data_IF_769659278436
#
_entry.id   IF_769659278436
#
_cell.length_a   1.000
_cell.length_b   1.000
_cell.length_c   1.000
_cell.angle_alpha   90.00
_cell.angle_beta   90.00
_cell.angle_gamma   90.00
#
_symmetry.space_group_name_H-M   'P 1'
#
loop_
_entity.id
_entity.type
_entity.pdbx_description
1 polymer ?
#
# COMPACT_ATOMS: atom_id res chain seq x y z
N UNK A 1 11.61 -3.81 5.82
CA UNK A 1 12.11 -4.80 6.58
C UNK A 1 10.96 -4.88 7.68
N UNK A 2 10.95 -5.42 8.70
CA UNK A 2 10.46 -5.67 9.67
C UNK A 2 10.42 -4.85 10.98
N UNK A 3 11.26 -5.26 11.63
CA UNK A 3 11.86 -4.48 12.53
C UNK A 3 13.79 -4.98 12.54
N UNK A 4 14.43 -4.22 13.04
CA UNK A 4 15.93 -4.03 13.09
C UNK A 4 16.54 -5.48 13.50
N UNK A 5 16.08 -5.75 14.81
CA UNK A 5 16.25 -6.87 15.58
C UNK A 5 16.04 -8.55 14.67
N UNK A 6 14.94 -8.54 13.77
CA UNK A 6 14.39 -9.79 12.85
C UNK A 6 14.48 -9.46 11.65
N UNK A 7 14.59 -8.31 11.06
CA UNK A 7 14.80 -8.51 9.68
C UNK A 7 15.91 -8.75 8.83
N UNK A 8 15.71 -9.53 8.08
CA UNK A 8 16.10 -9.95 6.90
C UNK A 8 17.57 -9.00 6.16
N UNK A 9 17.11 -7.92 6.40
CA UNK A 9 18.38 -6.83 5.84
C UNK A 9 19.48 -6.65 7.01
N UNK A 10 19.35 -7.34 8.21
CA UNK A 10 20.36 -7.49 8.85
C UNK A 10 21.78 -7.87 8.50
N UNK A 11 21.44 -8.98 7.36
CA UNK A 11 22.65 -9.58 6.76
C UNK A 11 23.10 -8.72 5.95
N UNK A 12 23.00 -7.40 5.56
CA UNK A 12 23.93 -6.27 4.80
C UNK A 12 24.98 -5.65 5.61
N UNK A 13 26.20 -5.78 5.04
CA UNK A 13 27.28 -5.50 5.84
C UNK A 13 27.93 -3.43 4.92
N UNK A 14 27.12 -3.87 3.64
CA UNK A 14 26.93 -2.56 2.93
C UNK A 14 25.80 -2.10 2.15
N UNK A 15 25.60 -0.99 1.99
CA UNK A 15 25.03 -0.78 0.77
C UNK A 15 25.48 0.40 0.67
N UNK A 16 24.24 1.10 -0.80
CA UNK A 16 24.40 2.04 -1.31
C UNK A 16 23.23 3.25 -0.95
N UNK A 17 22.26 2.50 -0.49
CA UNK A 17 21.19 3.50 -0.03
C UNK A 17 20.99 2.83 0.72
N UNK A 18 20.13 3.45 1.59
CA UNK A 18 18.80 3.01 2.52
C UNK A 18 17.58 3.91 2.44
N UNK A 19 16.38 3.15 2.25
CA UNK A 19 15.11 4.14 1.94
C UNK A 19 14.32 3.59 3.35
N UNK A 20 13.71 4.71 3.85
CA UNK A 20 12.28 4.89 4.99
C UNK A 20 11.14 5.47 3.93
N UNK A 21 10.52 4.73 4.34
CA UNK A 21 8.89 4.55 3.23
C UNK A 21 8.10 4.89 4.11
N UNK A 22 7.01 5.59 3.86
CA UNK A 22 6.06 5.80 5.33
C UNK A 22 6.07 4.60 6.52
N UNK A 23 6.12 5.21 7.46
CA UNK A 23 5.84 4.40 8.64
C UNK A 23 4.65 4.39 9.32
N UNK A 24 3.51 3.38 9.69
CA UNK A 24 2.54 3.74 10.38
C UNK A 24 2.78 2.94 11.36
N UNK A 25 1.44 2.49 12.30
CA UNK A 25 1.30 1.63 13.07
C UNK A 25 0.61 0.79 12.51
N UNK A 26 1.92 -0.85 12.38
CA UNK A 26 1.67 -1.86 12.50
C UNK A 26 2.78 -3.05 12.75
N UNK A 27 2.57 -4.73 12.70
CA UNK A 27 3.50 -5.69 13.27
C UNK A 27 3.16 -5.55 14.76
N UNK A 28 1.97 -4.71 15.82
CA UNK A 28 2.24 -4.56 17.14
C UNK A 28 2.56 -5.78 17.62
N UNK A 29 2.36 -7.21 17.14
CA UNK A 29 2.42 -8.62 17.79
C UNK A 29 4.27 -8.71 18.17
N UNK A 30 5.00 -8.28 17.67
CA UNK A 30 6.67 -8.75 17.92
C UNK A 30 7.03 -7.04 18.83
N UNK A 31 5.80 -6.42 19.23
CA UNK A 31 5.96 -5.02 20.38
C UNK A 31 5.48 -5.49 21.82
N UNK A 32 6.12 -5.90 22.61
CA UNK A 32 5.57 -5.48 24.46
C UNK A 32 4.68 -4.59 24.21
N UNK A 33 3.12 -4.59 24.70
CA UNK A 33 1.81 -4.19 24.99
C UNK A 33 2.26 -2.49 25.28
N UNK A 34 2.94 -2.67 26.42
CA UNK A 34 3.38 -1.02 27.25
C UNK A 34 4.00 -0.35 26.16
N UNK A 35 4.70 -1.04 24.98
CA UNK A 35 5.97 -0.19 24.29
C UNK A 35 5.43 -0.12 22.43
N UNK A 36 4.22 -0.02 22.44
CA UNK A 36 3.38 -0.10 21.59
C UNK A 36 3.00 1.39 21.09
N UNK A 37 4.14 1.88 20.50
CA UNK A 37 3.98 3.31 19.98
C UNK A 37 4.91 3.60 18.82
N UNK A 38 4.42 5.01 17.99
CA UNK A 38 4.80 5.15 16.93
C UNK A 38 6.42 5.66 16.89
N UNK A 39 6.95 6.00 18.00
CA UNK A 39 8.52 6.33 18.16
C UNK A 39 9.08 4.77 18.33
N UNK A 40 8.84 3.57 19.05
CA UNK A 40 8.70 2.75 19.12
C UNK A 40 9.31 2.10 17.73
N UNK A 41 8.03 2.25 16.72
CA UNK A 41 8.49 1.48 15.43
C UNK A 41 9.42 2.20 14.66
N UNK A 42 9.42 3.26 15.19
CA UNK A 42 10.47 4.22 14.09
C UNK A 42 11.46 4.07 14.66
N UNK A 43 12.16 3.23 16.03
CA UNK A 43 13.18 2.98 16.52
C UNK A 43 13.75 2.05 15.80
N UNK A 44 13.07 0.96 15.74
CA UNK A 44 12.69 -0.68 15.10
C UNK A 44 12.86 -0.77 13.64
N UNK A 45 12.64 0.44 12.88
CA UNK A 45 12.79 0.63 11.54
C UNK A 45 14.09 1.15 11.29
N UNK A 46 14.48 1.94 12.06
CA UNK A 46 15.84 2.67 11.75
C UNK A 46 17.59 2.43 12.28
N UNK A 47 16.97 1.96 13.45
CA UNK A 47 18.07 1.64 14.57
C UNK A 47 18.80 1.11 14.06
N UNK A 48 19.22 0.30 12.29
CA UNK A 48 20.06 -0.26 12.05
C UNK A 48 20.35 0.16 10.47
N UNK A 49 20.20 1.54 10.44
CA UNK A 49 20.83 1.80 9.19
C UNK A 49 22.08 1.92 9.24
N UNK A 50 22.31 1.56 7.94
CA UNK A 50 24.01 1.58 7.55
C UNK A 50 24.83 2.48 7.29
N UNK A 51 25.82 3.09 7.13
CA UNK A 51 26.35 4.07 7.26
C UNK A 51 26.61 4.25 5.49
N UNK A 52 25.31 5.14 5.52
CA UNK A 52 25.36 5.01 3.46
C UNK A 52 24.26 6.52 3.28
N UNK A 53 23.76 6.69 1.88
CA UNK A 53 23.07 7.69 1.66
C UNK A 53 21.31 7.17 2.71
N UNK A 54 20.40 7.94 2.87
CA UNK A 54 19.54 7.79 3.63
C UNK A 54 18.20 8.36 2.74
N UNK A 55 17.49 8.01 2.53
CA UNK A 55 16.44 8.85 1.42
C UNK A 55 15.01 8.61 2.72
N UNK A 56 14.50 9.68 3.21
CA UNK A 56 13.14 9.42 3.79
C UNK A 56 12.06 10.27 2.92
N UNK A 57 11.32 9.12 2.39
CA UNK A 57 9.47 9.27 2.15
C UNK A 57 9.16 10.16 2.64
N UNK A 58 8.07 10.55 1.73
CA UNK A 58 6.43 11.34 2.74
C UNK A 58 5.98 10.67 4.07
N UNK A 59 6.04 11.31 4.86
CA UNK A 59 5.15 10.66 5.90
C UNK A 59 3.73 11.19 5.99
N UNK A 60 3.21 10.34 6.87
CA UNK A 60 1.53 10.70 7.03
C UNK A 60 1.30 12.01 7.21
N UNK A 61 2.37 12.52 9.05
CA UNK A 61 2.18 13.34 9.55
C UNK A 61 3.46 14.06 9.54
N UNK A 62 3.64 15.41 9.57
CA UNK A 62 4.81 16.16 9.98
C UNK A 62 5.58 15.75 11.19
N UNK A 63 4.71 15.07 12.99
CA UNK A 63 5.42 14.46 13.64
C UNK A 63 6.13 13.14 13.58
N UNK A 64 5.41 12.42 12.70
CA UNK A 64 6.27 11.27 12.12
C UNK A 64 7.29 11.41 11.80
N UNK A 65 7.46 12.96 10.20
CA UNK A 65 8.77 12.90 9.96
C UNK A 65 9.58 13.80 11.15
N UNK A 66 9.60 14.53 11.70
CA UNK A 66 10.30 14.83 12.43
C UNK A 66 10.85 13.82 13.91
N UNK A 67 10.34 12.80 13.98
CA UNK A 67 10.49 11.89 14.65
C UNK A 67 11.64 11.07 14.12
N UNK A 68 11.27 10.73 12.94
CA UNK A 68 12.16 9.87 12.42
C UNK A 68 13.70 10.68 12.39
N UNK A 69 13.56 12.31 11.83
CA UNK A 69 14.83 13.01 11.72
C UNK A 69 15.63 12.89 12.96
N UNK A 70 15.21 13.29 14.29
CA UNK A 70 15.85 12.87 15.06
C UNK A 70 15.98 11.97 15.69
N UNK A 71 15.27 10.53 15.40
CA UNK A 71 15.62 9.21 15.40
C UNK A 71 17.41 9.13 14.95
N UNK A 72 17.31 9.54 13.56
CA UNK A 72 18.38 9.32 12.52
C UNK A 72 19.31 10.39 12.98
N UNK A 73 19.43 11.34 13.32
CA UNK A 73 20.38 12.36 13.73
C UNK A 73 21.45 12.29 13.79
N UNK A 74 21.95 11.19 14.39
CA UNK A 74 23.45 10.54 14.55
C UNK A 74 24.26 10.04 13.70
N UNK A 75 23.34 9.49 13.01
CA UNK A 75 23.86 8.38 11.81
C UNK A 75 24.80 9.49 11.47
N UNK A 76 26.23 9.23 10.35
CA UNK A 76 26.50 9.99 9.60
C UNK A 76 26.39 10.02 8.28
N UNK A 77 25.30 9.47 7.45
CA UNK A 77 25.19 9.43 6.66
C UNK A 77 24.41 10.84 5.69
N UNK A 78 24.79 10.41 4.29
CA UNK A 78 24.03 11.78 4.02
C UNK A 78 22.43 11.61 3.76
N UNK A 79 21.44 12.93 4.49
CA UNK A 79 19.86 12.33 4.45
C UNK A 79 19.28 13.34 3.71
N UNK A 80 18.44 12.76 2.98
CA UNK A 80 17.01 13.25 1.42
C UNK A 80 16.13 12.97 1.97
N UNK A 81 15.46 14.53 2.23
CA UNK A 81 13.80 13.99 3.05
C UNK A 81 12.80 14.47 1.79
N UNK A 82 11.66 13.87 1.90
CA UNK A 82 10.62 14.36 1.21
C UNK A 82 10.41 16.09 1.46
N UNK A 83 9.68 16.49 0.17
CA UNK A 83 9.91 18.01 0.35
C UNK A 83 10.63 19.15 1.12
N UNK A 84 12.20 18.57 1.20
CA UNK A 84 13.27 19.34 1.41
C UNK A 84 14.24 19.10 0.51
N UNK A 85 14.59 17.98 0.01
CA UNK A 85 15.57 17.45 -0.89
C UNK A 85 15.07 17.01 -2.21
N UNK A 86 13.68 16.29 -2.55
CA UNK A 86 13.23 16.09 -3.42
C UNK A 86 11.84 16.33 -3.19
N UNK A 87 10.84 16.40 -4.23
CA UNK A 87 9.16 16.34 -4.54
C UNK A 87 8.80 15.86 -5.51
N UNK A 88 7.51 15.82 -5.72
CA UNK A 88 6.82 15.65 -7.14
C UNK A 88 5.69 16.98 -6.75
N UNK A 89 4.75 17.16 -7.91
CA UNK A 89 3.77 18.47 -8.34
C UNK A 89 2.96 17.14 -9.49
N UNK A 90 1.73 17.75 -9.84
CA UNK A 90 0.94 17.63 -9.98
C UNK A 90 0.79 18.00 -11.72
N UNK A 91 0.71 17.70 -12.81
CA UNK A 91 0.59 18.08 -13.79
C UNK A 91 -0.53 18.30 -14.73
N UNK A 92 -0.51 18.70 -16.02
CA UNK A 92 -1.76 18.72 -17.14
C UNK A 92 -1.48 17.74 -17.71
N UNK A 93 -2.61 16.96 -18.59
CA UNK A 93 -2.30 16.29 -19.05
C UNK A 93 -1.97 14.66 -18.84
N UNK A 94 -1.99 13.86 -18.01
CA UNK A 94 -1.58 12.81 -17.04
C UNK A 94 -0.05 12.63 -17.05
N UNK A 95 0.57 14.07 -16.71
CA UNK A 95 1.84 14.29 -16.50
C UNK A 95 1.94 14.55 -14.85
N UNK A 96 3.15 14.24 -14.30
CA UNK A 96 3.48 14.87 -12.97
C UNK A 96 5.18 15.26 -13.16
N UNK A 97 5.55 16.23 -12.65
CA UNK A 97 6.72 16.84 -11.99
C UNK A 97 7.82 16.65 -11.18
N UNK A 98 8.61 15.69 -11.30
CA UNK A 98 9.75 15.31 -9.63
C UNK A 98 10.78 16.32 -9.67
N UNK A 99 11.09 16.81 -8.99
CA UNK A 99 11.75 17.78 -8.80
C UNK A 99 13.20 17.55 -7.35
N UNK A 100 14.76 17.74 -7.78
CA UNK A 100 15.29 17.48 -6.79
C UNK A 100 16.64 18.28 -6.70
N UNK A 101 17.89 18.22 -6.89
CA UNK A 101 19.03 19.19 -6.82
C UNK A 101 19.64 18.65 -8.19
N UNK A 102 19.15 17.89 -8.46
CA UNK A 102 19.73 17.52 -10.02
C UNK A 102 19.09 17.81 -11.16
N UNK A 103 17.78 19.05 -10.85
CA UNK A 103 17.35 19.43 -11.91
C UNK A 103 15.50 18.73 -11.51
N UNK A 104 14.52 19.16 -12.49
CA UNK A 104 13.27 18.98 -12.40
C UNK A 104 13.07 17.81 -13.91
N UNK A 105 12.44 16.89 -13.61
CA UNK A 105 11.68 15.59 -14.49
C UNK A 105 10.11 15.90 -15.01
N UNK A 106 9.92 16.24 -15.71
CA UNK A 106 8.56 16.04 -16.52
C UNK A 106 8.42 14.70 -16.87
N UNK A 107 7.50 13.71 -16.53
CA UNK A 107 6.90 12.45 -16.36
C UNK A 107 5.56 11.98 -16.41
N UNK A 108 5.40 11.16 -17.61
CA UNK A 108 4.21 10.75 -17.67
C UNK A 108 3.69 9.96 -16.60
N UNK A 109 2.65 9.99 -15.93
CA UNK A 109 1.96 9.26 -14.77
C UNK A 109 2.07 7.72 -15.60
N UNK A 110 2.60 6.55 -14.67
CA UNK A 110 2.41 5.37 -15.26
C UNK A 110 0.75 5.20 -14.83
N UNK A 111 0.83 3.91 -15.74
CA UNK A 111 -0.68 2.98 -15.52
C UNK A 111 -0.89 2.13 -14.21
N UNK A 112 -0.64 3.14 -12.79
CA UNK A 112 -1.09 2.71 -11.59
C UNK A 112 -2.07 3.37 -10.96
N UNK A 113 -3.02 2.67 -10.26
CA UNK A 113 -4.20 3.94 -9.61
C UNK A 113 -3.24 4.02 -8.21
N UNK A 114 -4.42 5.09 -7.55
CA UNK A 114 -3.77 5.74 -6.18
C UNK A 114 -2.76 6.75 -6.34
N UNK A 115 -3.04 7.86 -5.36
CA UNK A 115 -1.74 8.83 -5.72
C UNK A 115 -0.98 8.45 -4.79
N UNK A 116 -0.92 7.78 -4.01
CA UNK A 116 0.46 7.49 -3.37
C UNK A 116 1.62 6.88 -4.04
N UNK A 117 0.76 6.34 -4.99
CA UNK A 117 1.76 5.47 -5.95
C UNK A 117 2.78 6.72 -6.70
N UNK A 118 2.47 8.17 -6.69
CA UNK A 118 3.63 8.86 -6.91
C UNK A 118 4.50 9.25 -6.19
N UNK A 119 3.66 9.01 -4.74
CA UNK A 119 4.71 9.43 -3.71
C UNK A 119 5.74 8.02 -3.82
N UNK A 120 5.50 6.62 -3.45
CA UNK A 120 6.56 5.91 -4.27
C UNK A 120 7.27 6.03 -5.30
N UNK A 121 7.12 6.23 -6.31
CA UNK A 121 8.00 6.08 -7.53
C UNK A 121 8.92 7.63 -7.40
N UNK A 122 8.76 9.08 -6.45
CA UNK A 122 9.10 10.10 -6.57
C UNK A 122 10.15 9.55 -5.50
N UNK A 123 10.21 8.50 -4.25
CA UNK A 123 10.84 7.81 -3.48
C UNK A 123 12.02 7.04 -4.21
N UNK A 124 11.53 6.01 -5.27
CA UNK A 124 12.22 5.49 -5.75
C UNK A 124 13.50 6.08 -7.12
N UNK A 125 12.39 7.55 -7.57
CA UNK A 125 13.37 8.36 -8.45
C UNK A 125 14.71 8.89 -7.52
N UNK A 126 14.38 9.50 -6.51
CA UNK A 126 15.18 9.88 -5.30
C UNK A 126 16.26 9.52 -4.89
N UNK A 127 15.76 7.85 -4.76
CA UNK A 127 16.85 6.62 -4.52
C UNK A 127 18.09 6.38 -5.58
N UNK A 128 17.26 6.18 -7.56
CA UNK A 128 18.35 6.09 -8.21
C UNK A 128 19.34 6.92 -8.52
N UNK A 129 18.93 8.59 -8.06
CA UNK A 129 19.33 9.71 -8.75
C UNK A 129 20.71 9.67 -8.00
N UNK A 130 20.23 10.09 -6.45
CA UNK A 130 20.94 9.97 -5.18
C UNK A 130 21.92 9.15 -5.09
N UNK A 131 21.98 7.76 -5.53
CA UNK A 131 23.00 6.43 -5.72
C UNK A 131 24.14 6.74 -6.24
N UNK A 132 23.90 7.49 -7.65
CA UNK A 132 24.96 7.76 -8.11
C UNK A 132 25.17 6.06 -8.88
N UNK A 133 24.16 5.57 -9.30
CA UNK A 133 23.97 3.99 -9.67
C UNK A 133 24.43 4.36 -11.79
N UNK A 134 24.49 5.32 -12.64
CA UNK A 134 24.60 5.64 -13.77
C UNK A 134 23.71 5.25 -14.55
N UNK A 135 22.58 5.56 -13.94
CA UNK A 135 20.96 5.59 -14.09
C UNK A 135 20.60 7.37 -14.76
N UNK A 136 20.65 6.94 -16.45
CA UNK A 136 20.23 8.53 -16.84
C UNK A 136 18.35 8.40 -16.75
N UNK A 137 18.09 9.76 -16.60
CA UNK A 137 16.61 10.25 -16.60
C UNK A 137 15.58 9.42 -18.16
N UNK A 138 16.33 8.82 -19.00
CA UNK A 138 15.53 8.36 -19.73
C UNK A 138 15.18 7.42 -19.51
N UNK A 139 16.48 6.13 -18.79
CA UNK A 139 15.66 5.01 -17.94
C UNK A 139 14.85 5.25 -17.07
N UNK A 140 14.76 6.44 -16.43
CA UNK A 140 13.71 6.85 -15.60
C UNK A 140 12.16 6.60 -16.28
N UNK A 141 12.17 7.42 -17.14
CA UNK A 141 10.78 7.43 -18.17
C UNK A 141 10.54 6.24 -18.45
N UNK A 142 11.07 5.84 -18.97
CA UNK A 142 11.26 4.14 -19.85
C UNK A 142 10.69 3.13 -18.99
N UNK A 143 11.55 2.96 -17.00
CA UNK A 143 10.69 1.85 -16.35
C UNK A 143 9.70 2.76 -15.57
N UNK A 144 9.37 3.88 -15.56
CA UNK A 144 7.94 4.57 -15.01
C UNK A 144 6.29 3.73 -15.91
N UNK A 145 6.88 3.70 -17.37
CA UNK A 145 6.12 3.05 -17.77
C UNK A 145 5.52 1.76 -17.73
N UNK A 146 6.21 1.35 -17.52
CA UNK A 146 6.84 -0.56 -17.13
C UNK A 146 6.42 -0.84 -15.35
N UNK A 147 6.11 0.12 -14.74
CA UNK A 147 5.76 -0.34 -13.41
C UNK A 147 4.46 -0.97 -13.58
N UNK A 148 4.35 -2.74 -13.02
CA UNK A 148 3.28 -3.32 -12.56
C UNK A 148 3.42 -3.71 -10.83
N UNK A 149 2.37 -3.06 -10.23
CA UNK A 149 2.28 -3.23 -8.90
C UNK A 149 1.02 -4.32 -8.16
N UNK A 150 1.73 -5.53 -8.62
CA UNK A 150 0.80 -6.52 -8.25
C UNK A 150 -0.19 -6.39 -6.80
N UNK A 151 -1.37 -6.47 -7.06
CA UNK A 151 -1.95 -6.59 -6.27
C UNK A 151 -1.95 -5.15 -4.76
N UNK A 152 -2.06 -4.10 -5.83
CA UNK A 152 -2.21 -2.46 -5.41
C UNK A 152 -2.39 -2.12 -6.04
N UNK A 153 -4.11 -2.03 -5.64
CA UNK A 153 -5.35 -1.14 -6.28
C UNK A 153 -4.88 -1.75 -8.32
N UNK A 154 -4.90 -2.73 -8.31
CA UNK A 154 -4.33 -3.64 -9.38
C UNK A 154 -6.67 -3.76 -10.69
N UNK A 155 -5.73 -3.61 -11.61
CA UNK A 155 -7.22 -3.50 -12.39
C UNK A 155 -6.84 -4.76 -12.59
N UNK A 156 -8.15 -5.65 -12.62
CA UNK A 156 -8.37 -6.70 -13.62
C UNK A 156 -9.23 -6.80 -15.20
N UNK A 157 -8.63 -7.15 -15.91
CA UNK A 157 -9.29 -6.65 -17.13
C UNK A 157 -9.51 -7.84 -18.05
N UNK A 158 -9.03 -9.01 -17.56
CA UNK A 158 -9.18 -10.30 -18.63
C UNK A 158 -9.60 -11.62 -17.53
N UNK A 159 -10.24 -12.64 -17.55
CA UNK A 159 -10.32 -13.86 -17.12
C UNK A 159 -11.30 -14.18 -16.76
N UNK A 160 -11.21 -15.60 -15.92
CA UNK A 160 -12.76 -16.05 -15.58
C UNK A 160 -13.10 -15.38 -14.14
N UNK A 161 -12.74 -14.79 -13.69
CA UNK A 161 -13.79 -13.81 -12.38
C UNK A 161 -13.82 -12.81 -13.05
N UNK A 162 -12.92 -12.19 -13.99
CA UNK A 162 -13.39 -10.74 -14.58
C UNK A 162 -14.83 -11.20 -15.53
N UNK A 163 -14.72 -12.19 -16.24
CA UNK A 163 -16.07 -12.51 -17.17
C UNK A 163 -17.21 -12.41 -16.50
N UNK A 164 -17.08 -12.97 -14.45
CA UNK A 164 -18.95 -12.56 -13.89
C UNK A 164 -18.65 -10.95 -13.83
N UNK A 165 -17.67 -10.29 -13.60
CA UNK A 165 -17.35 -8.86 -12.93
C UNK A 165 -18.42 -8.14 -14.37
N UNK A 166 -17.98 -8.65 -15.53
CA UNK A 166 -18.24 -7.89 -16.95
C UNK A 166 -17.80 -6.94 -17.34
N UNK A 167 -18.77 -5.85 -17.66
CA UNK A 167 -18.04 -4.57 -17.94
C UNK A 167 -17.13 -3.68 -17.03
N UNK A 168 -18.14 -4.10 -15.34
CA UNK A 168 -17.90 -3.49 -14.57
C UNK A 168 -16.08 -2.94 -14.16
N UNK A 169 -15.67 -2.11 -13.12
CA UNK A 169 -14.43 -2.34 -12.77
C UNK A 169 -14.19 -3.19 -11.98
N UNK A 170 -13.45 -3.77 -11.51
CA UNK A 170 -13.09 -4.55 -11.09
C UNK A 170 -11.35 -4.39 -10.94
N UNK A 171 -10.85 -4.30 -9.29
CA UNK A 171 -9.55 -4.19 -8.46
C UNK A 171 -9.75 -5.02 -7.45
N UNK A 172 -8.34 -5.47 -7.42
CA UNK A 172 -7.64 -6.42 -6.29
C UNK A 172 -6.75 -5.42 -5.30
N UNK A 173 -6.52 -5.19 -3.81
CA UNK A 173 -5.70 -4.61 -3.20
C UNK A 173 -5.65 -5.75 -2.02
N UNK A 174 -4.32 -5.75 -1.62
CA UNK A 174 -3.51 -6.61 -0.56
C UNK A 174 -3.61 -5.35 0.64
N UNK A 175 -4.25 -4.22 0.59
CA UNK A 175 -3.82 -3.48 1.76
C UNK A 175 -4.87 -4.69 2.93
N UNK A 176 -4.00 -3.90 4.02
CA UNK A 176 -4.35 -4.91 5.46
C UNK A 176 -4.40 -4.43 6.30
N UNK A 177 -4.07 -2.92 6.70
CA UNK A 177 -3.92 -2.42 8.23
C UNK A 177 -4.76 -0.75 7.79
N UNK A 178 -4.47 -0.70 8.86
CA UNK A 178 -5.11 1.26 9.00
C UNK A 178 -4.89 1.79 7.93
N UNK A 179 -3.42 1.99 7.82
CA UNK A 179 -2.92 3.08 6.90
C UNK A 179 -3.32 2.80 5.54
N UNK A 180 -3.05 1.43 4.91
CA UNK A 180 -3.52 0.80 3.71
C UNK A 180 -5.21 1.26 3.74
N UNK A 181 -6.09 0.95 4.49
CA UNK A 181 -7.28 0.79 4.39
C UNK A 181 -8.11 2.37 3.72
N UNK A 182 -6.98 3.18 4.81
CA UNK A 182 -7.14 4.93 4.45
C UNK A 182 -6.85 5.62 3.00
N UNK A 183 -5.41 4.83 2.96
CA UNK A 183 -5.31 5.31 1.33
C UNK A 183 -6.31 4.19 0.35
N UNK A 184 -6.56 3.44 0.84
CA UNK A 184 -7.17 2.62 -0.19
C UNK A 184 -9.00 3.23 -0.50
N UNK A 185 -9.56 3.83 0.77
CA UNK A 185 -10.65 4.59 0.61
C UNK A 185 -10.48 5.81 0.38
N UNK A 186 -9.67 6.94 0.24
CA UNK A 186 -9.06 8.06 -0.58
C UNK A 186 -9.71 7.91 -1.65
N UNK A 187 -8.89 6.79 -2.23
CA UNK A 187 -9.04 6.39 -3.96
C UNK A 187 -10.63 5.95 -4.15
N UNK A 188 -11.31 5.19 -3.57
CA UNK A 188 -12.35 5.36 -3.66
C UNK A 188 -13.50 6.37 -3.29
N UNK A 189 -13.29 6.98 -2.85
CA UNK A 189 -14.09 8.42 -2.79
C UNK A 189 -14.12 8.85 -4.02
N UNK A 190 -12.87 9.10 -4.37
CA UNK A 190 -12.57 9.98 -5.67
C UNK A 190 -13.53 9.45 -7.11
N UNK A 191 -14.21 8.23 -6.53
CA UNK A 191 -15.09 7.38 -7.96
C UNK A 191 -16.56 7.71 -7.47
N UNK A 192 -17.34 8.26 -8.51
CA UNK A 192 -18.32 8.28 -8.65
C UNK A 192 -19.37 7.69 -9.00
N UNK A 193 -19.47 6.41 -8.26
CA UNK A 193 -19.97 4.59 -8.08
C UNK A 193 -20.53 4.25 -7.50
N UNK A 194 -21.38 3.27 -7.59
CA UNK A 194 -21.52 2.12 -6.46
C UNK A 194 -20.54 1.25 -6.07
N UNK A 195 -19.66 0.76 -4.82
CA UNK A 195 -18.70 0.29 -4.60
C UNK A 195 -19.38 -1.25 -3.99
N UNK A 196 -19.01 -2.30 -4.22
CA UNK A 196 -18.96 -3.64 -3.54
C UNK A 196 -17.52 -4.18 -3.15
N UNK A 197 -17.46 -4.97 -1.93
CA UNK A 197 -16.37 -5.11 -1.26
C UNK A 197 -16.74 -6.42 -0.85
N UNK A 198 -15.58 -7.04 -1.53
CA UNK A 198 -15.10 -8.23 -0.98
C UNK A 198 -13.85 -8.49 0.12
N UNK A 199 -13.94 -9.14 1.26
CA UNK A 199 -12.86 -9.04 2.15
C UNK A 199 -12.56 -10.43 3.15
N UNK A 200 -11.37 -10.42 2.75
CA UNK A 200 -10.29 -11.73 3.85
C UNK A 200 -9.13 -10.96 4.32
N UNK A 201 -9.13 -11.53 5.71
CA UNK A 201 -7.87 -10.78 6.12
C UNK A 201 -7.23 -12.13 7.29
N UNK A 202 -6.17 -11.60 7.99
CA UNK A 202 -5.00 -12.35 8.25
C UNK A 202 -5.97 -12.04 10.29
N UNK A 203 -5.53 -12.94 10.97
CA UNK A 203 -5.88 -12.91 11.86
C UNK A 203 -5.21 -11.90 13.20
N UNK A 204 -4.35 -11.75 12.96
CA UNK A 204 -3.24 -10.83 13.74
C UNK A 204 -3.13 -9.35 12.81
N UNK A 205 -4.55 -8.82 12.54
CA UNK A 205 -4.96 -7.99 12.41
C UNK A 205 -6.26 -7.01 12.71
N UNK A 206 -5.85 -5.82 13.03
CA UNK A 206 -7.12 -4.62 13.51
C UNK A 206 -8.05 -4.40 12.56
N UNK A 207 -8.91 -5.76 12.58
CA UNK A 207 -10.24 -6.06 11.30
C UNK A 207 -11.20 -4.51 11.82
N UNK A 208 -11.24 -4.40 13.03
CA UNK A 208 -12.02 -3.04 13.43
C UNK A 208 -12.02 -1.59 12.53
N UNK A 209 -10.27 -1.20 12.84
CA UNK A 209 -9.68 -0.02 12.64
C UNK A 209 -9.56 -0.48 10.78
N UNK A 210 -9.53 -1.02 10.25
CA UNK A 210 -9.34 -1.54 8.84
C UNK A 210 -10.68 -0.88 8.78
N UNK A 211 -11.82 -1.48 8.62
CA UNK A 211 -13.02 -1.59 7.92
C UNK A 211 -13.95 0.02 8.33
N UNK A 212 -13.05 0.68 9.55
CA UNK A 212 -13.77 1.73 9.89
C UNK A 212 -13.15 3.00 8.86
N UNK A 213 -12.17 2.44 8.14
CA UNK A 213 -12.05 3.78 6.93
C UNK A 213 -13.10 3.71 5.62
N UNK A 214 -13.32 2.57 5.37
CA UNK A 214 -14.30 2.16 4.82
C UNK A 214 -15.75 2.96 4.57
N UNK A 215 -15.65 4.29 3.47
CA UNK A 215 -17.39 4.98 3.47
C UNK A 215 -17.65 4.38 2.26
N UNK A 216 -19.36 4.97 2.32
CA UNK A 216 -19.88 4.96 0.77
C UNK A 216 -20.06 3.80 0.18
N UNK A 217 -19.81 2.20 0.94
CA UNK A 217 -19.18 0.95 0.57
C UNK A 217 -20.96 0.61 0.59
N UNK A 218 -21.45 0.34 -0.88
CA UNK A 218 -22.94 -0.53 -1.25
C UNK A 218 -23.40 -1.67 -0.22
N UNK A 219 -22.04 -2.58 -0.62
CA UNK A 219 -22.24 -3.92 -0.23
C UNK A 219 -20.67 -4.49 0.18
N UNK A 220 -20.66 -5.14 1.37
CA UNK A 220 -19.47 -6.07 2.25
C UNK A 220 -19.85 -7.58 2.03
N UNK A 221 -18.80 -8.29 1.26
CA UNK A 221 -18.78 -9.90 1.52
C UNK A 221 -17.73 -10.21 2.25
N UNK A 222 -17.63 -10.83 3.12
CA UNK A 222 -16.59 -11.24 4.03
C UNK A 222 -16.48 -13.18 3.05
N UNK A 223 -14.94 -13.30 2.80
CA UNK A 223 -14.56 -14.92 3.02
C UNK A 223 -14.06 -14.95 3.12
N UNK A 224 -13.40 -17.14 3.10
CA UNK A 224 -12.40 -17.27 3.86
C UNK A 224 -10.92 -16.80 3.08
N UNK A 225 -9.23 -16.97 3.51
CA UNK A 225 -8.55 -16.88 2.49
C UNK A 225 -8.26 -18.46 3.09
N UNK A 226 -8.47 -19.33 1.67
CA UNK A 226 -8.18 -20.75 1.92
C UNK A 226 -6.60 -21.33 2.05
N UNK A 227 -5.99 -20.50 0.69
CA UNK A 227 -4.44 -20.54 1.48
C UNK A 227 -3.50 -20.36 2.71
N UNK A 228 -4.25 -19.81 3.70
CA UNK A 228 -3.69 -19.48 4.46
C UNK A 228 -4.29 -19.98 6.13
N UNK A 229 -4.05 -20.89 6.98
CA UNK A 229 -4.62 -21.18 8.00
C UNK A 229 -4.60 -20.39 8.72
N UNK A 230 -3.47 -19.57 9.01
CA UNK A 230 -4.08 -17.95 9.77
C UNK A 230 -4.99 -17.40 9.65
N UNK A 231 -5.55 -17.43 8.84
CA UNK A 231 -6.41 -16.30 8.51
C UNK A 231 -7.68 -16.15 9.28
N UNK A 232 -8.13 -15.35 9.76
CA UNK A 232 -9.94 -15.20 10.26
C UNK A 232 -10.80 -15.99 9.72
N UNK A 233 -12.04 -16.44 9.72
CA UNK A 233 -13.02 -17.52 8.97
C UNK A 233 -13.85 -16.13 8.22
N UNK A 234 -14.28 -16.18 7.32
CA UNK A 234 -15.51 -14.97 6.65
C UNK A 234 -16.27 -14.76 7.81
N UNK A 235 -16.81 -15.83 8.54
CA UNK A 235 -17.99 -15.75 9.05
C UNK A 235 -17.58 -15.24 10.65
N UNK A 236 -16.30 -15.39 10.76
CA UNK A 236 -15.94 -14.51 12.23
C UNK A 236 -15.56 -13.35 11.95
N UNK A 237 -15.54 -12.86 10.66
CA UNK A 237 -14.69 -11.68 10.27
C UNK A 237 -16.32 -10.84 9.68
N UNK A 238 -17.22 -11.35 9.60
CA UNK A 238 -18.35 -11.06 9.63
C UNK A 238 -19.37 -10.28 10.89
N UNK A 239 -19.15 -11.39 11.95
CA UNK A 239 -19.44 -10.99 13.30
C UNK A 239 -18.65 -9.88 13.79
N UNK A 240 -17.23 -9.63 13.46
CA UNK A 240 -17.01 -8.54 13.75
C UNK A 240 -17.15 -7.02 13.29
N UNK A 241 -17.97 -7.16 11.78
CA UNK A 241 -18.23 -5.70 11.23
C UNK A 241 -19.61 -6.15 11.60
N UNK A 242 -20.19 -6.31 12.20
CA UNK A 242 -22.11 -6.37 12.57
C UNK A 242 -22.81 -5.29 12.47
N UNK A 243 -21.88 -4.29 12.74
CA UNK A 243 -22.82 -3.12 12.92
C UNK A 243 -22.56 -2.24 11.49
N UNK A 244 -21.89 -2.38 10.49
CA UNK A 244 -22.16 -2.46 9.12
C UNK A 244 -23.29 -2.98 8.58
N UNK A 245 -23.74 -2.09 7.75
CA UNK A 245 -24.86 -2.35 6.66
C UNK A 245 -24.67 -3.18 5.35
N UNK A 246 -25.45 -3.98 4.95
CA UNK A 246 -25.16 -4.99 3.92
C UNK A 246 -23.87 -6.09 4.01
N UNK A 247 -23.43 -5.90 4.89
CA UNK A 247 -22.91 -6.93 4.90
C UNK A 247 -23.06 -8.53 5.12
N UNK A 248 -22.59 -9.22 4.28
CA UNK A 248 -23.08 -10.98 3.71
C UNK A 248 -21.39 -11.89 3.92
N UNK A 249 -21.69 -13.03 3.60
CA UNK A 249 -21.10 -13.88 3.77
C UNK A 249 -20.67 -14.81 2.91
N UNK A 250 -19.81 -15.26 2.12
CA UNK A 250 -19.88 -16.48 1.47
C UNK A 250 -18.39 -17.42 1.60
N UNK A 251 -18.40 -18.53 0.89
CA UNK A 251 -17.45 -19.56 0.98
C UNK A 251 -16.32 -19.48 0.22
N UNK A 252 -16.99 -18.80 -0.61
CA UNK A 252 -15.51 -18.84 -1.60
C UNK A 252 -15.75 -17.08 -2.44
N UNK A 253 -14.60 -16.96 -2.63
CA UNK A 253 -14.79 -15.68 -3.97
C UNK A 253 -15.37 -15.58 -5.08
N UNK A 254 -15.64 -16.84 -5.82
CA UNK A 254 -16.58 -17.12 -7.06
C UNK A 254 -17.88 -16.52 -6.46
N UNK A 255 -18.37 -17.44 -5.52
CA UNK A 255 -19.77 -17.25 -4.75
C UNK A 255 -19.97 -15.56 -4.38
N UNK A 256 -19.09 -15.46 -3.89
CA UNK A 256 -19.54 -13.87 -3.64
C UNK A 256 -19.56 -13.11 -4.55
N UNK A 257 -18.65 -12.87 -5.73
CA UNK A 257 -18.74 -12.05 -6.83
C UNK A 257 -20.08 -12.37 -7.74
N UNK A 258 -20.87 -14.00 -7.55
CA UNK A 258 -22.15 -14.04 -8.32
C UNK A 258 -23.02 -13.82 -7.17
N UNK A 259 -22.97 -13.39 -6.35
CA UNK A 259 -23.95 -13.10 -5.46
C UNK A 259 -24.35 -11.40 -5.18
N UNK A 260 -23.11 -10.75 -5.74
CA UNK A 260 -23.41 -9.47 -5.59
C UNK A 260 -24.08 -9.09 -6.82
N UNK A 261 -25.29 -7.87 -7.10
CA UNK A 261 -25.76 -7.43 -8.03
C UNK A 261 -25.23 -6.46 -8.13
N UNK A 262 -24.56 -6.78 -9.11
CA UNK A 262 -23.70 -5.43 -10.04
C UNK A 262 -24.43 -4.98 -10.96
N UNK A 263 -24.44 -3.54 -10.99
CA UNK A 263 -25.04 -2.29 -11.62
C UNK A 263 -24.32 -2.26 -13.17
N UNK A 264 -24.55 -1.44 -14.05
CA UNK A 264 -23.94 -0.62 -15.05
C UNK A 264 -22.52 0.19 -14.27
N UNK A 265 -21.71 0.11 -14.11
CA UNK A 265 -20.50 1.35 -13.89
C UNK A 265 -20.50 0.97 -12.12
N UNK A 266 -20.81 -0.17 -11.56
CA UNK A 266 -20.43 -0.41 -10.28
C UNK A 266 -18.70 -1.05 -10.56
N UNK A 267 -18.33 -0.60 -9.22
CA UNK A 267 -16.92 -1.37 -8.83
C UNK A 267 -17.36 -2.36 -7.66
N UNK A 268 -16.29 -3.57 -8.13
CA UNK A 268 -15.83 -4.50 -7.76
C UNK A 268 -14.88 -4.70 -6.81
N UNK A 269 -14.26 -4.66 -5.27
CA UNK A 269 -13.18 -4.58 -5.33
C UNK A 269 -12.89 -5.86 -4.13
N UNK A 270 -11.32 -6.44 -4.30
CA UNK A 270 -11.62 -7.42 -3.28
C UNK A 270 -9.98 -7.05 -3.03
N UNK A 271 -10.17 -7.37 -1.39
CA UNK A 271 -9.21 -6.27 -0.24
C UNK A 271 -8.91 -7.37 1.14
N UNK A 272 -8.27 -6.67 1.67
CA UNK A 272 -7.24 -7.16 3.20
C UNK A 272 -6.34 -8.13 3.05
N UNK A 273 -5.97 -8.82 2.12
CA UNK A 273 -4.79 -9.56 2.41
C UNK A 273 -4.13 -9.36 1.40
N UNK A 274 -3.02 -9.75 1.08
CA UNK A 274 -1.90 -9.95 -0.31
C UNK A 274 -2.21 -11.38 -0.49
N UNK A 275 -2.85 -12.67 0.26
CA UNK A 275 -2.83 -13.83 -0.07
C UNK A 275 -4.30 -14.06 -0.46
N UNK A 276 -5.32 -13.15 -0.23
CA UNK A 276 -6.47 -13.19 -0.96
C UNK A 276 -6.58 -12.31 -2.27
N UNK A 277 -5.65 -12.25 -2.79
CA UNK A 277 -5.47 -11.05 -3.76
C UNK A 277 -4.40 -12.29 -4.66
N UNK A 278 -3.58 -13.10 -4.17
CA UNK A 278 -3.53 -14.58 -4.97
C UNK A 278 -3.99 -15.26 -5.10
N UNK A 279 -5.28 -15.59 -4.63
CA UNK A 279 -6.13 -16.35 -4.79
C UNK A 279 -6.79 -16.08 -5.75
N UNK A 280 -6.90 -15.06 -6.11
CA UNK A 280 -7.58 -14.04 -6.70
C UNK A 280 -7.15 -14.36 -8.23
N UNK A 281 -5.77 -13.69 -8.29
CA UNK A 281 -5.33 -13.91 -9.60
C UNK A 281 -5.06 -15.33 -10.21
N UNK A 282 -4.90 -16.07 -8.71
CA UNK A 282 -4.67 -17.79 -9.43
C UNK A 282 -6.32 -18.65 -10.19
N UNK A 283 -7.10 -17.83 -9.70
CA UNK A 283 -8.60 -18.45 -9.85
C UNK A 283 -8.99 -17.51 -11.12
N UNK A 284 -8.22 -16.71 -11.18
CA UNK A 284 -8.97 -15.71 -12.86
C UNK A 284 -7.93 -16.09 -14.25
#
# INVERSE_FOLDING_TARGET
>A
GLFHRFDATNILKNNIASVITSISIDHLDWIPENERTIDKIIYEKTSKLLNSKIIVAKQNTLSTMEKIKKTISENQSDKYYFNEDFSYSFGENDFFYYEDKFGGLKLQKPNILGQYQLENISTAIALLRISDLGIKDIHIKDGIQKINNIARLQKIESGKLKNLVKDNLFLISGDHNEDGARVLNEYLESLDCKKHVIIGMMKNKDHKKYISHFKDISSITTVDIKSQPNAISGIELKEKFKDIPNINHKESIEEAIKAINLGEGDLLLITGSLYLCSEVLDLN
#
